data_IF_645349998418
#
_entry.id   IF_645349998418
#
_cell.length_a   1.000
_cell.length_b   1.000
_cell.length_c   1.000
_cell.angle_alpha   90.00
_cell.angle_beta   90.00
_cell.angle_gamma   90.00
#
_symmetry.space_group_name_H-M   'P 1'
#
loop_
_entity.id
_entity.type
_entity.pdbx_description
1 polymer ?
#
# COMPACT_ATOMS: atom_id res chain seq x y z
N UNK A 1 11.56 1.38 21.75
CA UNK A 1 11.62 2.65 21.34
C UNK A 1 11.45 2.68 20.29
N UNK A 2 10.98 3.54 19.25
CA UNK A 2 10.76 3.65 18.20
C UNK A 2 11.11 5.96 18.39
N UNK A 3 11.40 6.34 16.82
CA UNK A 3 11.55 7.55 16.43
C UNK A 3 10.98 8.07 15.28
N UNK A 4 10.66 8.86 15.53
CA UNK A 4 9.93 9.65 14.25
C UNK A 4 11.06 10.92 13.87
N UNK A 5 11.39 11.36 12.77
CA UNK A 5 12.44 11.95 12.73
C UNK A 5 11.76 12.71 11.52
N UNK A 6 12.05 14.29 11.48
CA UNK A 6 11.45 14.84 10.62
C UNK A 6 12.70 15.07 9.20
N UNK A 7 11.88 15.30 8.40
CA UNK A 7 13.03 15.39 6.97
C UNK A 7 13.77 16.97 7.08
N UNK A 8 14.95 16.62 6.53
CA UNK A 8 15.53 17.80 6.44
C UNK A 8 16.50 17.88 5.29
N UNK A 9 16.95 19.04 4.56
CA UNK A 9 17.58 19.24 3.18
C UNK A 9 18.60 18.73 3.58
N UNK A 10 19.40 19.35 4.66
CA UNK A 10 20.84 19.31 4.45
C UNK A 10 21.77 17.76 5.05
N UNK A 11 22.75 17.40 4.12
CA UNK A 11 23.04 16.22 4.56
C UNK A 11 23.69 15.57 5.81
N UNK A 12 23.52 16.64 6.90
CA UNK A 12 24.42 15.85 8.49
C UNK A 12 23.81 14.96 8.74
N UNK A 13 24.55 13.86 9.61
CA UNK A 13 24.53 12.88 10.08
C UNK A 13 23.00 12.69 11.43
N UNK A 14 21.69 12.03 11.07
CA UNK A 14 20.80 12.25 12.37
C UNK A 14 21.59 11.15 13.17
N UNK A 15 21.54 11.66 14.55
CA UNK A 15 21.58 11.16 16.06
C UNK A 15 20.49 11.09 16.70
N UNK A 16 19.89 9.74 17.17
CA UNK A 16 18.42 9.88 17.70
C UNK A 16 18.62 9.79 18.83
N UNK A 17 19.45 10.66 19.73
CA UNK A 17 19.86 10.80 21.07
C UNK A 17 19.26 12.51 20.99
N UNK A 18 19.73 13.30 20.31
CA UNK A 18 18.86 14.45 19.64
C UNK A 18 17.61 14.42 19.06
N UNK A 19 17.01 12.88 18.82
CA UNK A 19 16.01 13.40 18.10
C UNK A 19 14.90 12.64 19.90
N UNK A 20 15.77 12.25 20.77
CA UNK A 20 15.53 11.75 22.21
C UNK A 20 15.19 13.10 23.05
N UNK A 21 16.07 14.13 22.28
CA UNK A 21 15.77 15.20 23.31
C UNK A 21 14.83 16.67 22.71
N UNK A 22 13.95 15.57 21.47
CA UNK A 22 13.25 16.78 21.00
C UNK A 22 13.71 17.64 20.11
N UNK A 23 14.53 17.21 19.57
CA UNK A 23 15.05 18.41 17.87
C UNK A 23 15.09 17.50 16.93
N UNK A 24 14.63 18.23 15.60
CA UNK A 24 14.40 17.51 14.30
C UNK A 24 13.24 15.95 14.53
N UNK A 25 12.55 15.86 15.29
CA UNK A 25 11.57 14.58 15.71
C UNK A 25 11.52 14.70 16.94
N UNK A 26 10.56 13.02 17.51
CA UNK A 26 10.52 12.95 18.48
C UNK A 26 10.94 11.12 18.96
N UNK A 27 10.94 10.85 19.98
CA UNK A 27 11.01 9.79 20.73
C UNK A 27 9.73 9.11 21.31
N UNK A 28 9.22 7.75 20.65
CA UNK A 28 7.78 6.88 21.73
C UNK A 28 8.60 6.02 22.08
N UNK A 29 8.19 5.95 23.41
CA UNK A 29 9.06 5.03 24.59
C UNK A 29 7.88 4.20 24.93
N UNK A 30 8.20 2.33 24.89
CA UNK A 30 7.22 1.62 24.99
C UNK A 30 6.23 1.55 26.31
N UNK A 31 5.30 0.78 26.76
CA UNK A 31 3.95 1.10 27.42
C UNK A 31 5.08 0.12 28.81
N UNK A 32 5.25 -1.21 28.73
CA UNK A 32 5.98 -2.27 29.91
C UNK A 32 7.29 -2.67 29.13
N UNK A 33 7.53 -3.39 30.11
CA UNK A 33 9.29 -4.10 29.66
C UNK A 33 8.62 -5.57 29.14
N UNK A 34 9.42 -6.05 28.14
CA UNK A 34 9.47 -7.11 27.28
C UNK A 34 8.06 -7.24 26.55
N UNK A 35 7.01 -5.96 26.00
CA UNK A 35 6.43 -5.91 25.07
C UNK A 35 7.03 -5.87 23.82
N UNK A 36 8.45 -5.98 23.66
CA UNK A 36 9.38 -5.11 21.98
C UNK A 36 8.35 -4.17 21.19
N UNK A 37 7.67 -3.43 22.20
CA UNK A 37 7.30 -2.09 21.22
C UNK A 37 8.40 -1.16 20.16
N UNK A 38 8.02 -1.36 19.09
CA UNK A 38 8.80 -0.82 18.12
C UNK A 38 9.60 -2.22 17.28
N UNK A 39 9.31 -3.19 17.55
CA UNK A 39 9.80 -4.68 16.62
C UNK A 39 9.39 -3.76 15.12
N UNK A 40 8.21 -3.29 14.67
CA UNK A 40 7.87 -2.98 13.69
C UNK A 40 7.08 -1.91 13.53
N UNK A 41 7.29 -0.55 12.86
CA UNK A 41 7.03 0.35 12.94
C UNK A 41 6.71 0.93 11.13
N UNK A 42 5.38 1.37 11.40
CA UNK A 42 5.22 2.36 9.97
C UNK A 42 4.83 3.66 9.77
N UNK A 43 4.72 4.39 8.77
CA UNK A 43 3.38 5.33 8.67
C UNK A 43 2.16 5.10 8.85
N UNK A 44 1.41 5.29 9.28
CA UNK A 44 0.05 4.98 9.10
C UNK A 44 -0.96 5.58 8.47
N UNK A 45 -0.91 6.65 7.61
CA UNK A 45 -1.21 7.54 6.48
C UNK A 45 -2.26 8.18 7.63
N UNK A 46 -3.13 9.26 7.02
CA UNK A 46 -4.31 9.99 8.14
C UNK A 46 -5.30 9.24 8.51
N UNK A 47 -5.02 8.20 9.38
CA UNK A 47 -6.18 7.53 10.25
C UNK A 47 -7.32 8.04 10.53
N UNK A 48 -7.29 9.20 11.02
CA UNK A 48 -8.14 10.02 12.01
C UNK A 48 -8.94 11.77 11.19
N UNK A 49 -8.24 11.66 10.01
CA UNK A 49 -8.61 12.51 8.92
C UNK A 49 -8.35 14.21 9.30
N UNK A 50 -7.26 14.43 10.29
CA UNK A 50 -7.00 15.87 10.64
C UNK A 50 -5.42 16.11 9.48
N UNK A 51 -5.63 15.82 8.13
CA UNK A 51 -4.68 15.89 7.13
C UNK A 51 -3.03 15.87 7.81
N UNK A 52 -2.77 14.86 8.63
CA UNK A 52 -1.34 14.34 9.52
C UNK A 52 -1.15 12.75 8.86
N UNK A 53 -0.31 12.49 8.50
CA UNK A 53 0.12 11.59 8.47
C UNK A 53 0.07 10.90 10.28
N UNK A 54 -0.30 10.09 10.40
CA UNK A 54 -0.48 8.88 11.79
C UNK A 54 1.15 7.80 11.26
N UNK A 55 1.17 7.27 12.65
CA UNK A 55 1.95 5.99 12.78
C UNK A 55 1.51 5.28 13.56
N UNK A 56 2.08 3.89 13.37
CA UNK A 56 1.79 2.67 13.56
C UNK A 56 3.15 1.89 14.62
N UNK A 57 2.65 1.54 15.82
CA UNK A 57 3.68 1.32 16.48
C UNK A 57 3.18 -0.80 16.81
N UNK A 58 4.20 -1.82 16.49
CA UNK A 58 4.16 -2.93 16.51
C UNK A 58 4.32 -3.54 17.94
N UNK A 59 4.05 -3.96 19.00
CA UNK A 59 4.40 -4.56 20.54
C UNK A 59 4.10 -6.07 20.67
N UNK A 60 4.20 -7.28 19.79
CA UNK A 60 3.99 -8.14 19.38
C UNK A 60 3.83 -9.02 21.05
N UNK A 61 4.75 -8.83 21.89
CA UNK A 61 4.92 -9.49 23.09
C UNK A 61 4.08 -8.55 24.24
N UNK A 62 3.40 -7.40 23.83
CA UNK A 62 2.09 -7.18 25.05
C UNK A 62 1.23 -8.12 25.17
N UNK A 63 1.10 -7.42 26.67
CA UNK A 63 -0.27 -8.50 27.19
C UNK A 63 -1.26 -7.83 27.74
N UNK A 64 -2.12 -7.89 26.43
CA UNK A 64 -3.86 -7.05 26.37
C UNK A 64 -4.69 -7.90 27.97
N UNK A 65 -5.35 -7.52 28.09
CA UNK A 65 -6.55 -8.19 29.05
C UNK A 65 -7.20 -9.38 28.42
N UNK A 66 -6.81 -9.81 27.12
CA UNK A 66 -7.50 -11.18 25.98
C UNK A 66 -6.06 -12.51 26.61
N UNK A 67 -5.25 -11.87 27.01
CA UNK A 67 -4.33 -12.75 27.69
C UNK A 67 -2.61 -12.48 27.12
N UNK A 68 -1.60 -13.55 27.28
CA UNK A 68 0.04 -13.59 27.51
C UNK A 68 -0.12 -13.22 26.47
N UNK A 69 1.09 -12.46 25.51
CA UNK A 69 1.75 -12.41 24.23
C UNK A 69 0.46 -12.17 23.14
N UNK A 70 -0.57 -11.84 23.17
CA UNK A 70 -1.45 -11.91 22.65
C UNK A 70 -1.08 -10.49 21.57
N UNK A 71 -0.42 -9.75 22.24
CA UNK A 71 0.10 -8.54 21.36
C UNK A 71 -0.59 -7.43 21.56
N UNK A 72 -0.33 -6.26 21.36
CA UNK A 72 -0.68 -4.70 20.84
C UNK A 72 0.32 -4.08 19.62
N UNK A 73 -1.05 -3.61 19.02
CA UNK A 73 -0.47 -2.24 18.22
C UNK A 73 -0.97 -0.87 18.72
N UNK A 74 -0.17 0.14 18.57
CA UNK A 74 -0.39 1.18 19.16
C UNK A 74 -0.50 2.70 17.81
N UNK A 75 -1.79 3.15 17.87
CA UNK A 75 -1.73 4.07 16.62
C UNK A 75 -1.56 5.69 17.11
N UNK A 76 -0.62 5.91 16.68
CA UNK A 76 0.00 7.37 17.27
C UNK A 76 -0.46 8.85 16.67
N UNK A 77 -0.91 9.08 16.50
CA UNK A 77 -1.69 10.28 15.86
C UNK A 77 -0.57 11.24 15.53
N UNK A 78 -0.48 11.73 14.48
CA UNK A 78 0.64 13.15 13.56
C UNK A 78 0.57 14.15 14.46
N UNK A 79 1.38 14.84 14.77
CA UNK A 79 1.41 16.07 15.27
C UNK A 79 2.94 16.77 15.04
N UNK A 80 2.79 18.12 15.03
CA UNK A 80 3.85 18.95 14.59
C UNK A 80 4.60 19.46 15.78
N UNK A 81 4.32 19.05 17.06
CA UNK A 81 5.36 19.09 17.99
C UNK A 81 6.60 18.12 18.64
N UNK A 82 7.79 18.83 18.76
CA UNK A 82 8.46 17.00 19.00
C UNK A 82 8.67 16.63 20.39
N UNK A 83 7.15 16.71 21.69
CA UNK A 83 7.78 16.03 22.18
C UNK A 83 7.69 14.74 22.60
N UNK A 84 8.38 14.13 23.66
CA UNK A 84 8.36 12.54 23.52
C UNK A 84 6.90 12.40 23.65
N UNK A 85 6.57 10.74 23.22
CA UNK A 85 5.35 10.12 23.80
C UNK A 85 5.76 9.22 24.45
N UNK A 86 4.77 8.55 25.39
CA UNK A 86 4.62 7.51 25.80
C UNK A 86 3.17 6.24 25.59
N UNK A 87 3.43 4.90 24.85
CA UNK A 87 2.76 4.34 24.83
C UNK A 87 1.42 4.03 26.01
N UNK A 88 1.56 4.30 26.75
CA UNK A 88 0.93 4.11 27.79
C UNK A 88 -0.43 5.60 28.27
N UNK A 89 0.58 6.28 27.55
CA UNK A 89 -1.04 7.61 27.33
C UNK A 89 -1.92 7.07 26.06
N UNK A 90 -1.06 6.62 25.10
CA UNK A 90 -1.74 6.30 24.01
C UNK A 90 -2.98 4.79 24.44
N UNK A 91 -2.40 3.98 24.71
CA UNK A 91 -3.31 3.04 25.88
C UNK A 91 -4.26 3.58 26.30
N UNK A 92 -4.59 4.81 26.82
CA UNK A 92 -5.30 5.52 27.78
C UNK A 92 -6.14 6.24 26.46
N UNK A 93 -6.25 6.46 25.81
CA UNK A 93 -6.86 6.91 24.75
C UNK A 93 -6.59 9.00 24.11
N UNK A 94 -5.52 8.79 24.72
CA UNK A 94 -5.12 9.85 23.99
C UNK A 94 -3.84 10.42 23.38
N UNK A 95 -4.12 11.09 22.28
CA UNK A 95 -3.05 11.06 21.27
C UNK A 95 -2.91 9.85 20.28
N UNK A 96 -4.00 9.35 19.93
CA UNK A 96 -3.96 8.07 19.29
C UNK A 96 -4.84 7.03 19.99
N UNK A 97 -4.91 5.56 19.71
CA UNK A 97 -5.41 4.78 20.40
C UNK A 97 -4.68 2.87 20.30
N UNK A 98 -5.49 2.20 21.19
CA UNK A 98 -4.64 0.74 21.09
C UNK A 98 -5.28 0.04 20.46
N UNK A 99 -4.52 -0.76 19.57
CA UNK A 99 -4.96 -2.35 18.96
C UNK A 99 -4.73 -3.46 19.74
N UNK A 100 -5.78 -4.21 20.73
CA UNK A 100 -5.53 -5.38 21.23
C UNK A 100 -5.89 -6.29 20.44
N UNK A 101 -4.17 -7.38 20.91
CA UNK A 101 -4.47 -8.61 20.88
C UNK A 101 -6.03 -9.65 20.53
N UNK A 102 -5.83 -11.13 19.45
CA UNK A 102 -7.14 -11.53 19.98
C UNK A 102 -6.94 -12.60 20.91
N UNK A 103 -5.50 -13.35 20.89
CA UNK A 103 -5.78 -14.44 21.73
C UNK A 103 -4.39 -14.98 21.88
N UNK A 104 -4.47 -15.36 23.20
CA UNK A 104 -2.87 -15.47 23.86
C UNK A 104 -1.98 -15.94 22.69
N UNK A 105 -0.37 -15.76 22.74
CA UNK A 105 0.31 -16.03 21.78
C UNK A 105 -0.05 -16.02 20.81
N UNK A 106 -0.90 -15.11 20.26
CA UNK A 106 -0.53 -15.10 18.83
C UNK A 106 0.19 -14.12 18.01
N UNK A 107 0.51 -13.42 18.83
CA UNK A 107 2.31 -12.27 18.51
C UNK A 107 1.24 -11.00 17.67
N UNK A 108 0.78 -10.96 17.87
CA UNK A 108 -0.10 -10.17 16.96
C UNK A 108 0.55 -8.38 17.14
N UNK A 109 1.34 -7.52 15.87
CA UNK A 109 1.75 -6.15 15.61
C UNK A 109 3.06 -7.09 15.68
N UNK A 110 3.32 -7.67 15.41
CA UNK A 110 4.76 -8.25 15.01
C UNK A 110 5.08 -7.56 13.67
N UNK A 111 4.23 -7.39 12.72
CA UNK A 111 4.48 -6.47 11.15
C UNK A 111 2.99 -5.53 11.78
N UNK A 112 3.37 -4.60 11.07
CA UNK A 112 2.53 -3.13 11.01
C UNK A 112 2.39 -2.59 10.13
N UNK A 113 1.25 -2.29 9.38
CA UNK A 113 1.79 -1.02 8.16
C UNK A 113 0.30 -0.24 7.90
N UNK A 114 0.50 0.73 7.53
CA UNK A 114 -0.84 1.42 6.80
C UNK A 114 -1.22 0.20 5.49
N UNK A 115 -2.46 0.36 5.85
CA UNK A 115 -3.11 -0.35 4.77
C UNK A 115 -3.87 0.66 3.16
N UNK A 116 -3.55 1.77 3.25
CA UNK A 116 -3.90 3.08 2.48
C UNK A 116 -5.48 2.97 2.84
N UNK A 117 -6.55 3.27 1.62
CA UNK A 117 -8.26 3.88 2.06
C UNK A 117 -8.65 2.41 1.44
N UNK A 118 -8.63 1.01 2.19
CA UNK A 118 -8.87 -0.09 1.85
C UNK A 118 -10.69 0.15 1.30
N UNK A 119 -10.69 0.75 2.00
CA UNK A 119 -12.52 0.71 2.52
C UNK A 119 -13.04 1.79 1.48
N UNK A 120 -12.58 2.79 0.91
CA UNK A 120 -12.82 3.95 0.34
C UNK A 120 -13.83 5.00 1.32
N UNK A 121 -13.45 5.13 2.52
CA UNK A 121 -14.01 6.31 3.22
C UNK A 121 -13.30 7.70 3.63
N UNK A 122 -12.06 7.73 2.79
CA UNK A 122 -11.43 8.54 3.12
C UNK A 122 -10.55 8.99 4.38
N UNK A 123 -10.17 7.62 5.21
CA UNK A 123 -9.42 7.75 6.02
C UNK A 123 -8.84 6.45 5.83
N UNK A 124 -7.39 6.96 5.95
CA UNK A 124 -6.39 5.43 5.92
C UNK A 124 -6.81 4.26 7.05
N UNK A 125 -6.44 3.23 6.39
CA UNK A 125 -7.07 1.83 7.29
C UNK A 125 -5.23 1.38 7.70
N UNK A 126 -5.66 0.21 8.56
CA UNK A 126 -3.74 0.07 8.77
C UNK A 126 -4.41 -1.71 8.70
N UNK A 127 -3.05 -1.90 8.64
CA UNK A 127 -3.23 -3.74 8.74
C UNK A 127 -2.36 -4.14 9.82
N UNK A 128 -2.34 -5.22 10.62
CA UNK A 128 -1.48 -5.94 11.67
C UNK A 128 -1.70 -7.29 11.51
N UNK A 129 -0.62 -7.94 11.74
CA UNK A 129 0.00 -8.77 11.19
C UNK A 129 0.06 -9.95 12.85
N UNK A 130 -0.28 -11.33 12.56
CA UNK A 130 -0.40 -12.71 13.96
C UNK A 130 -0.30 -13.48 13.10
N UNK A 131 1.43 -13.67 13.13
CA UNK A 131 1.53 -14.87 12.35
C UNK A 131 1.32 -16.07 12.84
N UNK A 132 1.38 -16.50 14.66
CA UNK A 132 1.14 -17.50 15.23
C UNK A 132 -0.44 -17.82 15.28
N UNK A 133 -1.49 -16.43 14.98
CA UNK A 133 -2.76 -17.22 15.30
C UNK A 133 -3.38 -18.16 14.37
N UNK A 134 -4.16 -18.83 14.93
CA UNK A 134 -4.89 -20.33 14.78
C UNK A 134 -6.17 -20.09 14.37
N UNK A 135 -6.24 -19.83 12.86
CA UNK A 135 -7.75 -19.09 12.08
C UNK A 135 -8.33 -20.77 12.22
N UNK A 136 -9.79 -21.32 12.39
CA UNK A 136 -10.51 -22.12 12.10
C UNK A 136 -9.81 -23.81 13.09
N UNK A 137 -9.10 -23.50 13.55
CA UNK A 137 -8.11 -24.72 14.16
C UNK A 137 -7.13 -24.96 13.50
N UNK A 138 -6.29 -24.17 12.67
CA UNK A 138 -5.53 -24.11 11.72
C UNK A 138 -4.40 -23.66 12.10
N UNK A 139 -3.58 -25.06 13.47
CA UNK A 139 -2.12 -23.85 13.96
C UNK A 139 -1.33 -23.11 13.14
N UNK A 140 -1.14 -22.22 13.43
CA UNK A 140 0.06 -21.20 12.88
C UNK A 140 -0.04 -21.24 11.74
N UNK A 141 -1.78 -20.92 10.66
CA UNK A 141 -1.96 -20.86 9.40
C UNK A 141 -1.48 -19.04 9.81
N UNK A 142 -1.67 -18.47 10.43
CA UNK A 142 -1.98 -17.12 10.45
C UNK A 142 -2.70 -16.36 10.92
N UNK A 143 -3.29 -15.03 11.14
CA UNK A 143 -4.19 -14.26 10.18
C UNK A 143 -3.57 -12.70 10.56
N UNK A 144 -3.86 -11.88 9.84
CA UNK A 144 -4.39 -10.40 9.58
C UNK A 144 -5.50 -9.83 10.24
N UNK A 145 -4.97 -8.35 10.68
CA UNK A 145 -6.48 -7.92 10.34
C UNK A 145 -6.22 -6.52 10.01
N UNK A 146 -7.21 -6.23 9.08
CA UNK A 146 -7.35 -4.59 8.78
C UNK A 146 -8.32 -3.72 9.58
N UNK A 147 -7.71 -2.97 10.26
CA UNK A 147 -8.24 -1.90 11.38
C UNK A 147 -8.45 -0.59 10.66
N UNK A 148 -10.04 -0.32 10.36
CA UNK A 148 -10.54 0.65 9.74
C UNK A 148 -10.10 2.59 10.58
N UNK A 149 -9.55 3.48 9.82
CA UNK A 149 -9.83 4.53 10.26
C UNK A 149 -10.55 5.11 10.64
N UNK A 150 -10.18 5.68 11.61
CA UNK A 150 -11.25 6.32 12.78
C UNK A 150 -10.87 8.06 13.19
N UNK A 151 -11.74 8.33 13.74
CA UNK A 151 -11.36 9.88 14.37
C UNK A 151 -11.47 9.47 15.97
N UNK A 152 -12.10 8.50 16.64
CA UNK A 152 -12.41 8.46 17.83
C UNK A 152 -11.40 7.58 18.42
N UNK A 153 -11.06 7.76 19.58
CA UNK A 153 -9.64 7.03 20.29
C UNK A 153 -9.75 5.80 21.02
N UNK A 154 -11.27 5.21 20.31
CA UNK A 154 -11.32 4.39 21.86
C UNK A 154 -10.53 3.20 21.15
N UNK A 155 -10.22 2.12 22.22
CA UNK A 155 -9.31 1.36 21.78
C UNK A 155 -10.17 0.19 20.69
N UNK A 156 -9.44 -0.55 20.00
CA UNK A 156 -9.90 -1.73 18.77
C UNK A 156 -9.50 -2.62 19.54
N UNK A 157 -10.04 -3.76 19.92
CA UNK A 157 -9.75 -5.28 20.20
C UNK A 157 -9.83 -6.09 18.61
N UNK A 158 -8.91 -6.73 18.59
CA UNK A 158 -9.06 -7.41 17.32
C UNK A 158 -9.74 -8.79 17.32
N UNK A 159 -10.50 -9.42 18.38
CA UNK A 159 -11.81 -10.36 18.72
C UNK A 159 -12.84 -9.57 18.30
N UNK A 160 -12.99 -8.24 17.89
CA UNK A 160 -14.19 -7.54 17.60
C UNK A 160 -14.55 -7.58 16.30
N UNK A 161 -13.43 -8.04 15.50
CA UNK A 161 -13.18 -7.82 14.33
C UNK A 161 -13.00 -8.88 13.51
N UNK A 162 -12.59 -9.63 14.43
CA UNK A 162 -12.62 -11.59 14.30
C UNK A 162 -14.16 -11.81 14.45
N UNK A 163 -14.75 -11.40 15.38
CA UNK A 163 -16.16 -11.61 15.21
C UNK A 163 -17.23 -11.52 14.02
N UNK A 164 -18.30 -12.55 13.78
CA UNK A 164 -19.29 -11.84 12.44
C UNK A 164 -19.64 -10.32 12.42
N UNK A 165 -19.71 -9.93 13.60
CA UNK A 165 -20.00 -8.34 12.71
C UNK A 165 -19.13 -7.77 12.33
N UNK A 166 -17.40 -8.03 12.53
CA UNK A 166 -16.81 -6.94 11.26
C UNK A 166 -16.51 -5.61 12.12
N UNK A 167 -16.54 -5.89 13.35
CA UNK A 167 -16.66 -3.95 14.16
C UNK A 167 -15.54 -3.31 13.81
N UNK A 168 -14.94 -2.47 13.01
CA UNK A 168 -13.88 -1.63 12.70
C UNK A 168 -12.97 -2.29 11.72
N UNK A 169 -13.72 -3.40 10.93
CA UNK A 169 -12.68 -3.75 9.67
C UNK A 169 -12.77 -5.13 9.57
N UNK A 170 -12.35 -5.97 9.31
CA UNK A 170 -12.16 -7.21 8.45
C UNK A 170 -10.72 -8.23 8.85
N UNK A 171 -10.84 -9.68 9.50
CA UNK A 171 -9.93 -10.44 9.04
C UNK A 171 -9.86 -11.38 8.33
N UNK A 172 -8.49 -11.46 7.68
CA UNK A 172 -7.76 -12.18 6.78
C UNK A 172 -7.01 -13.39 7.49
N UNK A 173 -7.90 -14.84 7.10
CA UNK A 173 -7.64 -15.82 7.88
C UNK A 173 -5.93 -16.50 6.91
N UNK A 174 -5.28 -17.00 7.51
CA UNK A 174 -5.10 -18.06 6.77
C UNK A 174 -5.21 -19.36 6.17
N UNK A 175 -4.08 -20.10 4.89
CA UNK A 175 -4.55 -21.09 4.17
C UNK A 175 -5.07 -22.26 4.49
N UNK A 176 -3.35 -22.34 4.76
CA UNK A 176 -2.85 -24.26 5.96
C UNK A 176 -2.22 -23.74 6.73
N UNK A 177 -1.97 -24.93 7.41
CA UNK A 177 -0.80 -25.13 9.18
C UNK A 177 0.34 -25.13 8.37
N UNK A 178 0.60 -24.10 9.63
CA UNK A 178 2.30 -23.70 9.81
C UNK A 178 2.81 -22.61 8.58
N UNK A 179 1.50 -22.42 7.46
CA UNK A 179 2.00 -21.22 6.37
C UNK A 179 2.52 -19.80 6.88
N UNK A 180 2.60 -19.52 7.90
CA UNK A 180 2.77 -18.41 8.97
C UNK A 180 1.99 -16.98 8.43
N UNK A 181 0.97 -16.88 7.61
CA UNK A 181 0.48 -15.74 7.36
C UNK A 181 0.53 -14.51 8.46
N UNK A 182 0.80 -13.02 7.76
CA UNK A 182 0.88 -12.37 8.47
C UNK A 182 2.05 -11.93 9.52
N UNK A 183 3.12 -12.88 8.80
CA UNK A 183 4.78 -12.58 9.14
C UNK A 183 5.22 -10.69 8.66
N UNK A 184 4.67 -10.83 7.66
CA UNK A 184 5.22 -9.41 6.66
C UNK A 184 3.75 -8.99 6.31
N UNK A 185 3.15 -7.84 6.37
CA UNK A 185 2.19 -7.01 5.70
C UNK A 185 2.49 -5.51 5.57
N UNK A 186 1.81 -5.74 3.99
CA UNK A 186 2.04 -3.89 3.63
C UNK A 186 0.83 -3.59 3.04
N UNK A 187 0.32 -2.28 2.95
CA UNK A 187 -0.54 -1.46 1.45
C UNK A 187 0.32 -2.13 0.44
N UNK A 188 -0.50 -2.64 -0.25
CA UNK A 188 0.03 -2.96 -2.48
C UNK A 188 -0.32 -1.77 -2.86
N UNK A 189 -0.92 -0.40 -2.38
CA UNK A 189 -1.26 0.42 -3.36
C UNK A 189 -2.34 0.21 -4.25
N UNK A 190 -3.00 0.66 -4.85
CA UNK A 190 -4.25 0.12 -5.91
C UNK A 190 -3.52 -0.63 -6.82
N UNK A 191 -3.45 -1.96 -6.85
CA UNK A 191 -2.66 -2.67 -7.91
C UNK A 191 -3.72 -3.24 -9.01
N UNK A 192 -5.07 -3.23 -8.74
CA UNK A 192 -6.35 -4.10 -9.58
C UNK A 192 -6.75 -2.84 -10.25
N UNK A 193 -6.67 -1.55 -10.15
CA UNK A 193 -7.19 -0.08 -11.01
C UNK A 193 -8.49 -0.08 -10.36
N UNK A 194 -9.17 -0.21 -8.84
CA UNK A 194 -10.65 -0.16 -8.61
C UNK A 194 -10.67 1.07 -7.89
N UNK A 195 -9.94 1.74 -7.66
CA UNK A 195 -9.79 2.87 -6.52
C UNK A 195 -9.94 2.48 -5.09
N UNK A 196 -9.38 1.66 -4.61
CA UNK A 196 -9.31 1.34 -3.17
C UNK A 196 -7.88 0.73 -3.45
N UNK A 197 -7.36 0.88 -2.26
CA UNK A 197 -5.93 0.42 -1.76
C UNK A 197 -6.48 -1.61 -1.64
N UNK A 198 -5.20 -1.84 -1.74
CA UNK A 198 -5.06 -3.38 -2.17
C UNK A 198 -4.22 -3.50 -0.95
N UNK A 199 -3.86 -4.89 -0.30
CA UNK A 199 -2.85 -5.24 0.60
C UNK A 199 -2.34 -6.40 -0.07
N UNK A 200 -0.86 -6.91 0.30
CA UNK A 200 0.10 -7.87 0.32
C UNK A 200 0.16 -8.43 2.04
N UNK A 201 0.18 -9.55 2.01
CA UNK A 201 0.16 -10.54 3.06
C UNK A 201 1.25 -11.86 2.71
N UNK A 202 2.46 -11.95 3.02
CA UNK A 202 3.40 -12.94 3.00
C UNK A 202 3.30 -13.81 4.41
N UNK A 203 2.96 -15.61 3.29
CA UNK A 203 3.45 -16.45 4.15
C UNK A 203 4.56 -17.77 3.86
N UNK A 204 5.91 -16.52 4.54
CA UNK A 204 6.91 -17.74 3.92
C UNK A 204 7.23 -19.27 4.35
N UNK A 205 6.65 -19.66 5.27
CA UNK A 205 6.44 -21.20 5.20
C UNK A 205 5.80 -21.93 4.34
N UNK A 206 5.30 -21.53 3.41
CA UNK A 206 3.63 -22.15 2.80
C UNK A 206 4.40 -23.07 1.48
N UNK A 207 3.44 -23.52 1.33
CA UNK A 207 3.90 -25.00 0.24
C UNK A 207 3.51 -24.65 -1.06
N UNK A 208 4.01 -24.11 -2.21
CA UNK A 208 3.14 -23.75 -3.11
C UNK A 208 3.00 -24.66 -4.07
N UNK A 209 2.02 -25.84 -4.44
CA UNK A 209 1.99 -26.60 -5.39
C UNK A 209 2.97 -28.05 -4.69
N UNK A 210 2.87 -28.18 -3.47
CA UNK A 210 4.00 -28.80 -3.05
C UNK A 210 5.58 -28.55 -2.78
N UNK A 211 6.10 -27.73 -3.27
CA UNK A 211 7.11 -27.21 -3.22
C UNK A 211 7.48 -26.51 -1.56
N UNK A 212 8.05 -27.44 -0.70
CA UNK A 212 8.64 -26.73 0.39
C UNK A 212 9.09 -26.09 0.76
N UNK A 213 8.82 -24.86 1.62
CA UNK A 213 8.81 -23.82 2.07
C UNK A 213 9.79 -22.71 1.00
N UNK A 214 8.73 -23.00 -0.52
CA UNK A 214 9.13 -21.71 -1.18
C UNK A 214 8.00 -20.96 -1.08
N UNK A 215 7.24 -20.47 -0.36
CA UNK A 215 6.71 -19.72 0.27
C UNK A 215 5.51 -18.95 -0.60
N UNK A 216 4.33 -18.46 0.28
CA UNK A 216 3.42 -17.71 -0.80
C UNK A 216 3.28 -16.25 -0.60
N UNK A 217 3.07 -15.50 -1.24
CA UNK A 217 2.79 -14.00 -1.15
C UNK A 217 0.93 -13.50 -1.33
N UNK A 218 0.18 -12.83 -0.83
CA UNK A 218 -1.38 -12.67 -1.06
C UNK A 218 -1.93 -11.59 -1.09
N UNK A 219 -2.28 -11.18 -2.30
CA UNK A 219 -2.67 -9.99 -2.53
C UNK A 219 -4.38 -9.90 -2.12
N UNK A 220 -4.67 -9.28 -1.56
CA UNK A 220 -5.96 -9.07 -0.92
C UNK A 220 -6.59 -8.00 -1.93
N UNK A 221 -7.91 -7.87 -2.59
CA UNK A 221 -8.54 -6.98 -3.00
C UNK A 221 -9.04 -5.56 -1.80
N UNK A 222 -8.90 -4.64 -1.98
CA UNK A 222 -9.68 -3.64 -1.20
C UNK A 222 -11.14 -3.87 -1.24
N UNK A 223 -12.06 -3.53 0.29
CA UNK A 223 -13.39 -3.69 -0.09
C UNK A 223 -14.03 -3.10 1.25
N UNK A 224 -15.60 -2.50 0.63
CA UNK A 224 -16.18 -1.81 1.92
C UNK A 224 -16.88 -2.65 2.69
N UNK A 225 -17.38 -4.16 2.36
CA UNK A 225 -17.70 -4.60 3.24
C UNK A 225 -17.01 -5.49 4.36
N UNK A 226 -16.99 -5.89 5.58
CA UNK A 226 -16.35 -5.80 6.43
C UNK A 226 -16.31 -7.69 6.53
N UNK A 227 -16.55 -8.76 5.55
CA UNK A 227 -16.87 -10.04 5.63
C UNK A 227 -15.35 -10.49 5.95
N UNK A 228 -15.37 -11.62 6.81
CA UNK A 228 -13.86 -12.29 6.84
C UNK A 228 -13.34 -12.89 4.78
N UNK A 229 -12.19 -12.70 5.08
CA UNK A 229 -11.35 -13.12 3.68
C UNK A 229 -10.09 -14.23 4.69
N UNK A 230 -11.06 -16.12 3.79
CA UNK A 230 -9.89 -16.77 3.75
C UNK A 230 -8.61 -16.58 2.69
N UNK A 231 -7.42 -16.82 3.09
CA UNK A 231 -6.54 -16.75 1.72
C UNK A 231 -6.81 -17.99 0.74
N UNK A 232 -6.98 -19.19 1.35
CA UNK A 232 -7.89 -20.06 0.49
C UNK A 232 -8.56 -19.95 -0.88
N UNK A 233 -9.66 -18.92 -0.46
CA UNK A 233 -10.28 -17.84 -1.41
C UNK A 233 -9.72 -17.08 -2.44
N UNK A 234 -8.63 -16.59 -1.73
CA UNK A 234 -7.51 -15.41 -2.28
C UNK A 234 -7.12 -16.41 -3.70
N UNK A 235 -6.30 -17.35 -3.34
CA UNK A 235 -5.35 -18.07 -3.92
C UNK A 235 -6.64 -18.88 -5.43
N UNK A 236 -8.01 -19.27 -4.64
CA UNK A 236 -8.68 -19.57 -5.84
C UNK A 236 -8.74 -18.45 -7.14
N UNK A 237 -8.34 -17.35 -6.46
CA UNK A 237 -8.49 -16.04 -7.93
C UNK A 237 -9.87 -15.02 -7.42
N UNK A 238 -10.37 -14.76 -6.04
CA UNK A 238 -11.81 -14.12 -5.95
C UNK A 238 -10.79 -13.22 -5.06
N UNK A 239 -11.27 -12.13 -5.13
CA UNK A 239 -10.92 -10.98 -3.83
C UNK A 239 -9.52 -10.90 -3.74
N UNK A 240 -9.12 -11.36 -5.43
CA UNK A 240 -7.37 -11.04 -5.03
C UNK A 240 -6.33 -12.12 -5.71
N UNK A 241 -5.30 -11.81 -5.71
CA UNK A 241 -4.38 -13.49 -6.08
C UNK A 241 -3.52 -13.53 -5.61
N UNK A 242 -2.76 -14.84 -5.46
CA UNK A 242 -1.44 -15.23 -5.15
C UNK A 242 -0.16 -15.43 -5.78
N UNK A 243 0.68 -15.00 -5.12
CA UNK A 243 2.11 -15.31 -5.64
C UNK A 243 2.83 -16.70 -4.95
N UNK A 244 3.04 -17.75 -6.18
CA UNK A 244 3.67 -18.50 -5.33
C UNK A 244 5.26 -18.70 -5.85
N UNK A 245 6.28 -18.82 -4.42
CA UNK A 245 7.72 -18.96 -4.65
C UNK A 245 8.21 -20.05 -5.32
N UNK A 246 9.16 -19.38 -6.14
CA UNK A 246 9.81 -20.28 -6.83
C UNK A 246 10.49 -21.78 -6.47
N UNK A 247 11.60 -22.05 -5.46
CA UNK A 247 12.20 -22.84 -5.64
C UNK A 247 11.85 -23.30 -3.95
N UNK A 248 12.19 -24.52 -3.47
CA UNK A 248 11.96 -25.25 -1.89
C UNK A 248 12.81 -24.36 -0.79
N UNK A 249 12.78 -23.93 0.06
CA UNK A 249 13.66 -23.18 1.19
C UNK A 249 14.04 -21.89 0.39
N UNK A 250 13.13 -21.17 0.09
CA UNK A 250 13.53 -19.47 -0.48
C UNK A 250 12.85 -18.79 0.03
N UNK A 251 12.06 -19.44 0.97
CA UNK A 251 11.22 -18.30 1.76
C UNK A 251 10.96 -17.03 1.55
N UNK A 252 9.90 -16.73 0.11
CA UNK A 252 9.57 -15.90 -0.22
C UNK A 252 8.71 -15.37 0.15
N UNK A 253 8.05 -14.15 0.09
CA UNK A 253 7.01 -13.62 1.30
C UNK A 253 7.35 -13.41 2.74
N UNK A 254 8.76 -13.82 3.37
CA UNK A 254 9.38 -13.16 3.97
C UNK A 254 9.35 -11.89 4.72
N UNK A 255 9.52 -11.13 3.57
CA UNK A 255 9.00 -9.43 3.62
C UNK A 255 8.37 -9.00 1.99
N UNK A 256 7.28 -8.32 2.46
CA UNK A 256 6.59 -7.72 1.20
C UNK A 256 6.40 -6.19 1.40
N UNK A 257 6.37 -5.73 0.46
CA UNK A 257 5.61 -4.22 0.33
C UNK A 257 5.54 -3.95 -1.20
N UNK A 258 4.69 -2.48 -1.07
CA UNK A 258 4.12 -1.70 -2.23
C UNK A 258 5.60 -1.26 -2.79
N UNK A 259 5.67 -1.41 -4.30
CA UNK A 259 6.87 -0.98 -4.94
C UNK A 259 6.42 0.33 -5.48
N UNK A 260 5.18 0.97 -5.34
CA UNK A 260 4.51 2.54 -6.67
C UNK A 260 4.19 1.03 -7.57
N UNK A 261 3.52 2.44 -8.76
CA UNK A 261 3.77 1.88 -10.28
C UNK A 261 5.15 2.52 -11.23
N UNK A 262 5.87 1.14 -10.93
CA UNK A 262 7.42 1.48 -11.10
C UNK A 262 7.49 1.04 -13.23
N UNK A 263 6.21 0.88 -13.61
CA UNK A 263 6.20 0.51 -14.88
C UNK A 263 6.00 1.64 -15.47
N UNK A 264 5.12 2.41 -14.81
CA UNK A 264 4.42 3.62 -15.23
C UNK A 264 2.72 2.70 -16.07
N UNK A 265 1.96 1.98 -15.74
CA UNK A 265 0.84 1.50 -16.24
C UNK A 265 -0.55 2.14 -15.90
N UNK A 266 -0.04 2.81 -14.64
CA UNK A 266 -1.41 3.19 -13.88
C UNK A 266 -1.50 2.09 -12.73
N UNK A 267 -1.20 1.52 -12.33
CA UNK A 267 -1.43 0.06 -11.36
C UNK A 267 -0.21 0.05 -10.65
N UNK A 268 -0.56 -0.22 -9.38
CA UNK A 268 0.48 -0.13 -7.91
C UNK A 268 1.03 -1.54 -8.42
N UNK A 269 2.42 -1.49 -8.14
CA UNK A 269 3.32 -2.61 -8.23
C UNK A 269 3.44 -3.43 -7.29
N UNK A 270 4.64 -4.46 -6.90
CA UNK A 270 4.72 -5.16 -5.51
C UNK A 270 5.66 -5.66 -5.68
N UNK A 271 6.79 -5.82 -4.74
CA UNK A 271 7.83 -6.29 -4.25
C UNK A 271 8.03 -7.19 -3.24
N UNK A 272 8.24 -8.59 -3.46
CA UNK A 272 8.39 -9.60 -2.58
C UNK A 272 10.15 -10.03 -2.59
N UNK A 273 10.58 -10.45 -1.38
CA UNK A 273 11.84 -10.98 -0.88
C UNK A 273 11.86 -12.78 -0.43
N UNK A 274 12.71 -12.67 -1.23
CA UNK A 274 12.84 -14.18 -0.80
C UNK A 274 14.44 -14.35 -0.64
N UNK A 275 14.46 -14.62 0.69
CA UNK A 275 15.94 -14.24 1.21
C UNK A 275 17.00 -15.54 1.53
N UNK A 276 16.56 -16.69 1.12
CA UNK A 276 17.44 -17.92 0.87
C UNK A 276 17.59 -18.25 -0.61
N UNK A 277 16.98 -17.57 -1.58
CA UNK A 277 16.98 -18.08 -3.30
C UNK A 277 18.31 -18.00 -2.86
N UNK A 278 18.99 -19.27 -4.30
CA UNK A 278 19.88 -19.24 -5.02
C UNK A 278 20.31 -18.91 -6.12
N UNK A 279 20.27 -17.76 -6.04
CA UNK A 279 20.54 -17.21 -7.72
C UNK A 279 21.82 -17.19 -8.83
N UNK A 280 22.33 -17.44 -9.88
CA UNK A 280 23.58 -18.20 -10.00
C UNK A 280 23.91 -19.48 -9.15
N UNK A 281 23.72 -20.18 -8.70
CA UNK A 281 23.39 -21.24 -7.74
C UNK A 281 24.71 -20.73 -6.50
N UNK A 282 24.53 -19.53 -6.25
CA UNK A 282 25.07 -18.66 -5.15
C UNK A 282 24.60 -19.06 -4.02
N UNK A 283 24.35 -19.61 -3.12
CA UNK A 283 23.26 -20.56 -1.87
C UNK A 283 23.81 -19.12 -0.79
N UNK A 284 22.20 -19.07 -1.09
CA UNK A 284 21.24 -18.21 0.21
C UNK A 284 21.78 -16.80 -0.13
N UNK A 285 21.92 -16.30 -1.16
CA UNK A 285 22.14 -15.04 -1.45
C UNK A 285 21.08 -14.29 -1.84
N UNK A 286 20.13 -14.72 -2.00
CA UNK A 286 18.94 -14.21 -1.79
C UNK A 286 18.43 -13.56 -3.56
N UNK A 287 16.89 -13.37 -3.56
CA UNK A 287 16.54 -12.59 -4.73
C UNK A 287 15.40 -11.76 -4.18
N UNK A 288 15.04 -10.73 -5.05
CA UNK A 288 14.06 -9.69 -4.57
C UNK A 288 12.94 -9.98 -6.05
N UNK A 289 11.93 -9.77 -6.31
CA UNK A 289 11.28 -9.61 -7.25
C UNK A 289 9.90 -9.04 -7.36
N UNK A 290 10.43 -7.93 -8.43
CA UNK A 290 9.08 -7.47 -8.93
C UNK A 290 8.00 -7.71 -9.47
N UNK A 291 6.52 -7.58 -9.11
CA UNK A 291 5.05 -8.16 -9.06
C UNK A 291 4.55 -7.37 -9.77
N UNK A 292 3.99 -7.35 -11.44
CA UNK A 292 3.16 -6.07 -11.20
C UNK A 292 1.69 -6.02 -11.15
N UNK A 293 1.11 -4.81 -10.97
CA UNK A 293 -0.20 -4.92 -10.97
C UNK A 293 -1.01 -5.07 -11.85
N UNK A 294 -2.32 -5.80 -11.97
CA UNK A 294 -3.11 -6.24 -12.63
C UNK A 294 -4.39 -6.22 -12.30
N UNK A 295 -5.57 -6.33 -12.96
CA UNK A 295 -6.97 -6.72 -13.20
C UNK A 295 -7.43 -7.89 -12.57
N UNK A 296 -6.59 -8.55 -13.56
CA UNK A 296 -6.99 -10.58 -13.46
C UNK A 296 -6.66 -11.14 -12.02
N UNK A 297 -7.23 -11.85 -12.05
CA UNK A 297 -6.88 -12.78 -10.30
C UNK A 297 -5.99 -14.04 -10.75
N UNK A 298 -5.34 -13.91 -11.66
CA UNK A 298 -4.71 -15.15 -12.56
C UNK A 298 -3.46 -15.42 -11.19
N UNK A 299 -2.97 -16.48 -10.59
CA UNK A 299 -1.72 -16.73 -9.67
C UNK A 299 -0.42 -16.21 -10.57
N UNK A 300 0.02 -15.55 -9.86
CA UNK A 300 1.94 -15.25 -10.19
C UNK A 300 2.83 -16.44 -9.72
N UNK A 301 3.17 -16.77 -10.55
CA UNK A 301 4.28 -17.88 -10.00
C UNK A 301 5.73 -17.56 -10.31
N UNK A 302 6.64 -17.15 -9.70
CA UNK A 302 7.88 -15.95 -9.20
C UNK A 302 8.83 -17.12 -10.26
N UNK A 303 8.44 -18.71 -10.62
CA UNK A 303 9.92 -19.08 -11.44
C UNK A 303 9.42 -18.63 -12.87
N UNK A 304 8.28 -18.08 -13.13
CA UNK A 304 7.67 -17.57 -14.90
C UNK A 304 8.47 -16.00 -14.69
N UNK A 305 8.50 -15.42 -13.75
CA UNK A 305 9.63 -14.13 -14.21
C UNK A 305 10.91 -14.71 -13.76
N UNK A 306 11.04 -15.71 -13.20
CA UNK A 306 12.94 -16.08 -13.35
C UNK A 306 13.45 -16.58 -15.02
N UNK A 307 12.24 -16.95 -15.95
CA UNK A 307 12.27 -17.18 -16.69
C UNK A 307 12.46 -16.52 -18.22
N UNK A 308 11.64 -15.18 -17.49
CA UNK A 308 11.68 -14.08 -18.43
C UNK A 308 10.10 -13.87 -19.12
N UNK A 309 9.44 -14.97 -18.52
CA UNK A 309 7.62 -15.19 -19.18
C UNK A 309 6.88 -14.44 -18.69
N UNK A 310 6.99 -13.44 -17.68
CA UNK A 310 6.61 -12.67 -17.33
C UNK A 310 5.45 -11.14 -18.24
N UNK A 311 4.42 -10.85 -17.98
CA UNK A 311 3.75 -9.88 -18.75
C UNK A 311 4.43 -8.76 -19.36
N UNK A 312 4.91 -8.23 -20.41
CA UNK A 312 5.36 -7.27 -21.09
C UNK A 312 4.61 -6.13 -20.68
N UNK A 313 5.39 -4.84 -19.73
CA UNK A 313 5.00 -3.51 -19.18
C UNK A 313 5.06 -2.83 -20.58
N UNK A 314 3.58 -2.09 -20.78
CA UNK A 314 3.49 -1.27 -21.51
C UNK A 314 4.85 -0.73 -22.37
N UNK A 315 5.42 0.12 -23.33
CA UNK A 315 6.38 0.54 -23.35
C UNK A 315 6.55 2.40 -23.68
N UNK A 316 7.31 3.23 -22.62
CA UNK A 316 6.88 4.51 -22.99
C UNK A 316 7.49 4.97 -24.28
N UNK A 317 6.12 5.34 -24.29
CA UNK A 317 5.58 6.34 -26.00
C UNK A 317 6.43 7.51 -26.44
N UNK A 318 6.03 8.29 -25.20
CA UNK A 318 7.01 9.37 -24.99
C UNK A 318 7.97 10.10 -23.77
N UNK A 319 8.87 9.79 -24.17
CA UNK A 319 9.68 10.20 -23.49
C UNK A 319 10.69 11.72 -23.44
N UNK A 320 10.05 12.23 -22.38
CA UNK A 320 11.26 13.60 -22.84
C UNK A 320 12.65 13.84 -22.29
N UNK A 321 12.76 15.09 -21.75
CA UNK A 321 14.06 14.88 -20.88
C UNK A 321 14.42 15.91 -20.07
N UNK A 322 15.36 16.76 -20.03
CA UNK A 322 15.57 17.89 -18.50
C UNK A 322 14.89 19.82 -19.36
N UNK A 323 14.33 19.84 -20.29
CA UNK A 323 14.00 20.70 -21.77
C UNK A 323 12.68 20.66 -21.84
N UNK A 324 12.19 21.79 -21.54
CA UNK A 324 10.70 21.97 -22.25
C UNK A 324 10.26 21.69 -23.58
N UNK A 325 9.66 20.11 -23.26
CA UNK A 325 8.92 19.77 -24.17
C UNK A 325 7.58 19.98 -24.76
N UNK A 326 7.20 19.67 -26.02
CA UNK A 326 5.75 19.45 -26.34
C UNK A 326 5.70 17.98 -26.78
N UNK A 327 5.05 17.19 -26.37
CA UNK A 327 4.23 15.91 -26.42
C UNK A 327 3.29 15.71 -26.87
N UNK A 328 2.95 14.91 -28.27
CA UNK A 328 1.70 15.16 -28.78
C UNK A 328 1.44 13.70 -28.90
N UNK A 329 0.24 13.05 -28.48
CA UNK A 329 -0.24 11.57 -28.75
C UNK A 329 -1.40 11.60 -29.99
N UNK A 330 -1.59 10.73 -29.56
CA UNK A 330 -2.80 10.42 -30.94
C UNK A 330 -4.46 9.51 -30.23
N UNK A 331 -4.78 8.65 -30.68
CA UNK A 331 -5.94 8.37 -30.20
C UNK A 331 -6.22 6.92 -29.46
N UNK A 332 -4.85 6.35 -29.86
CA UNK A 332 -4.46 4.81 -29.40
C UNK A 332 -4.17 5.33 -27.50
N UNK A 333 -3.96 4.13 -27.01
CA UNK A 333 -3.54 4.15 -25.25
C UNK A 333 -1.84 4.38 -25.39
N UNK A 334 -1.47 5.56 -24.65
CA UNK A 334 0.10 6.10 -24.49
C UNK A 334 0.42 6.10 -23.02
N UNK A 335 1.76 5.97 -23.13
CA UNK A 335 2.41 6.53 -22.00
C UNK A 335 3.06 7.68 -22.38
N UNK A 336 2.85 8.89 -21.12
CA UNK A 336 4.33 10.42 -21.80
C UNK A 336 4.63 9.86 -20.26
N UNK A 337 6.03 10.39 -20.37
CA UNK A 337 6.80 10.57 -19.20
C UNK A 337 8.11 11.60 -19.61
N UNK A 338 7.81 12.99 -19.27
CA UNK A 338 7.91 13.78 -19.62
C UNK A 338 9.47 14.29 -19.27
N UNK A 339 9.91 14.25 -17.67
CA UNK A 339 10.74 14.43 -17.09
C UNK A 339 11.11 15.75 -15.93
N UNK A 340 11.58 16.76 -16.72
CA UNK A 340 12.27 17.91 -16.03
C UNK A 340 12.08 18.90 -16.96
N UNK A 341 11.56 20.33 -16.75
CA UNK A 341 11.07 21.52 -17.06
C UNK A 341 9.51 21.73 -17.56
N UNK A 342 9.12 22.63 -17.72
CA UNK A 342 7.66 23.23 -18.09
C UNK A 342 7.27 22.29 -19.47
N UNK A 343 6.68 21.06 -19.35
CA UNK A 343 6.36 20.42 -20.71
C UNK A 343 4.90 20.66 -21.11
N UNK A 344 4.57 20.44 -22.03
CA UNK A 344 3.31 20.42 -22.57
C UNK A 344 2.75 18.96 -23.11
N UNK A 345 1.89 18.42 -22.58
CA UNK A 345 1.33 17.19 -23.01
C UNK A 345 -0.07 16.90 -23.44
N UNK A 346 -0.16 16.50 -24.41
CA UNK A 346 -1.43 16.32 -25.41
C UNK A 346 -2.14 15.11 -25.55
N UNK A 347 -2.74 14.32 -25.17
CA UNK A 347 -3.41 13.35 -25.35
C UNK A 347 -4.27 12.75 -26.85
N UNK A 348 -4.88 13.70 -27.03
CA UNK A 348 -5.64 13.10 -28.39
C UNK A 348 -6.76 12.25 -28.04
N UNK A 349 -7.00 11.29 -27.45
CA UNK A 349 -7.67 9.94 -27.20
C UNK A 349 -7.09 9.00 -26.54
N UNK A 350 -8.14 7.57 -26.08
CA UNK A 350 -7.51 6.66 -25.31
C UNK A 350 -7.19 6.52 -23.55
N UNK A 351 -6.56 5.26 -23.38
CA UNK A 351 -6.18 5.41 -22.16
C UNK A 351 -4.71 6.09 -21.66
N UNK A 352 -5.02 7.30 -21.78
CA UNK A 352 -3.46 7.78 -21.77
C UNK A 352 -3.26 7.79 -20.03
N UNK A 353 -1.86 7.75 -20.03
CA UNK A 353 -1.10 7.87 -19.31
C UNK A 353 0.16 9.09 -19.25
N UNK A 354 -0.11 9.96 -18.38
CA UNK A 354 0.40 11.23 -18.06
C UNK A 354 1.61 11.41 -16.94
N UNK A 355 2.85 10.91 -17.09
CA UNK A 355 3.97 11.26 -16.27
C UNK A 355 4.76 12.53 -16.43
N UNK A 356 3.96 13.63 -16.23
CA UNK A 356 4.95 15.16 -16.57
C UNK A 356 6.03 15.40 -15.42
N UNK A 357 6.70 14.66 -14.44
CA UNK A 357 7.45 14.84 -13.60
C UNK A 357 8.00 16.28 -12.91
N UNK A 358 8.61 17.47 -13.23
CA UNK A 358 9.06 18.17 -12.21
C UNK A 358 8.94 19.78 -13.34
N UNK A 359 8.01 20.78 -12.78
CA UNK A 359 8.07 21.86 -13.82
C UNK A 359 6.54 22.53 -13.55
N UNK A 360 6.40 23.30 -14.21
CA UNK A 360 5.42 23.74 -14.29
C UNK A 360 4.46 23.74 -15.97
N UNK A 361 3.78 22.33 -15.89
CA UNK A 361 3.57 21.47 -16.78
C UNK A 361 2.00 21.35 -17.16
N UNK A 362 2.02 21.66 -18.24
CA UNK A 362 0.13 21.66 -18.97
C UNK A 362 -0.03 20.23 -19.69
N UNK A 363 -1.03 19.83 -19.04
CA UNK A 363 -1.41 17.96 -20.14
C UNK A 363 -2.78 18.95 -20.04
N UNK A 364 -2.95 18.14 -21.45
CA UNK A 364 -3.87 18.98 -22.17
C UNK A 364 -4.60 16.89 -22.53
N UNK A 365 -6.44 17.28 -22.09
CA UNK A 365 -7.04 16.07 -22.39
C UNK A 365 -8.57 16.78 -23.21
N UNK A 366 -8.98 15.50 -24.25
CA UNK A 366 -10.32 15.69 -24.91
C UNK A 366 -11.14 15.02 -24.03
N UNK A 367 -12.54 14.73 -24.65
CA UNK A 367 -13.59 14.00 -24.45
C UNK A 367 -13.34 13.00 -24.02
N UNK A 368 -12.51 11.98 -25.03
CA UNK A 368 -12.20 10.70 -25.11
C UNK A 368 -11.46 10.38 -24.11
N UNK A 369 -10.25 11.57 -23.50
CA UNK A 369 -9.42 10.79 -22.34
C UNK A 369 -9.81 10.82 -21.16
N UNK A 370 -10.80 11.98 -21.38
CA UNK A 370 -11.70 12.33 -19.93
C UNK A 370 -12.78 11.14 -19.56
N UNK A 371 -13.53 10.57 -20.62
CA UNK A 371 -14.30 9.24 -20.35
C UNK A 371 -13.01 8.06 -19.81
N UNK A 372 -12.34 7.85 -20.41
CA UNK A 372 -11.58 6.86 -20.17
C UNK A 372 -10.29 6.85 -18.58
N UNK A 373 -10.34 8.26 -18.24
CA UNK A 373 -9.97 8.71 -16.78
C UNK A 373 -10.68 8.12 -15.56
N UNK A 374 -12.42 8.48 -16.38
CA UNK A 374 -13.61 8.13 -15.44
C UNK A 374 -13.77 6.55 -15.47
N UNK A 375 -13.10 5.80 -16.45
CA UNK A 375 -13.54 4.10 -16.29
C UNK A 375 -12.54 3.40 -15.64
N UNK A 376 -12.58 2.43 -14.74
CA UNK A 376 -11.97 1.55 -14.43
C UNK A 376 -11.52 0.21 -14.99
N UNK A 377 -11.02 0.23 -16.34
CA UNK A 377 -10.93 -0.74 -17.38
C UNK A 377 -9.54 -0.40 -17.80
N UNK A 378 -8.30 -1.11 -18.06
CA UNK A 378 -7.16 -1.35 -18.85
C UNK A 378 -7.50 -1.64 -20.04
N UNK A 379 -6.62 -0.59 -20.85
CA UNK A 379 -6.46 -0.64 -22.66
C UNK A 379 -5.28 -0.94 -22.38
N UNK A 380 -5.11 -1.78 -23.62
CA UNK A 380 -3.57 -1.76 -23.47
C UNK A 380 -2.62 -1.98 -22.37
N UNK A 381 -2.87 -2.44 -21.36
CA UNK A 381 -2.06 -2.69 -20.28
C UNK A 381 -2.09 -1.43 -19.50
N UNK A 382 -2.72 -0.28 -20.19
CA UNK A 382 -2.75 0.95 -19.25
C UNK A 382 -3.97 1.34 -18.63
N UNK A 383 -3.94 2.01 -17.51
CA UNK A 383 -5.32 2.22 -17.17
C UNK A 383 -4.78 4.43 -16.76
N UNK A 384 -5.62 4.99 -17.51
CA UNK A 384 -5.29 6.17 -17.67
C UNK A 384 -5.49 7.22 -16.43
N UNK A 385 -4.47 7.93 -16.42
CA UNK A 385 -3.90 8.70 -15.31
C UNK A 385 -3.31 10.17 -15.56
N UNK A 386 -3.41 10.79 -14.83
CA UNK A 386 -2.93 12.26 -15.19
C UNK A 386 -1.92 12.63 -13.62
N UNK A 387 -0.66 12.93 -13.80
CA UNK A 387 -0.24 13.14 -12.88
C UNK A 387 0.82 14.30 -13.15
N UNK A 388 0.63 15.57 -12.68
CA UNK A 388 1.73 16.81 -13.01
C UNK A 388 2.87 16.59 -12.13
N UNK A 389 2.83 15.26 -11.23
CA UNK A 389 3.97 15.37 -10.38
C UNK A 389 4.66 16.68 -9.58
N UNK A 390 6.02 17.97 -9.77
CA UNK A 390 5.92 18.58 -9.16
C UNK A 390 6.11 19.92 -9.78
N UNK A 391 5.59 20.64 -8.79
CA UNK A 391 5.26 22.46 -8.81
C UNK A 391 4.09 22.71 -8.81
N UNK A 392 3.82 23.30 -10.06
CA UNK A 392 2.70 23.90 -10.53
C UNK A 392 1.77 23.75 -11.97
N UNK A 393 1.22 22.47 -11.46
CA UNK A 393 0.77 21.92 -12.89
C UNK A 393 -0.89 21.60 -13.41
N UNK A 394 -1.17 22.06 -14.54
CA UNK A 394 -2.29 22.50 -15.52
C UNK A 394 -2.60 21.52 -15.98
N UNK A 395 -4.11 21.09 -15.35
CA UNK A 395 -5.18 20.03 -16.71
C UNK A 395 -5.99 20.97 -16.72
N UNK A 396 -5.45 21.03 -18.03
CA UNK A 396 -6.44 21.65 -19.46
C UNK A 396 -7.59 20.76 -20.17
N UNK A 397 -9.39 21.02 -20.54
CA UNK A 397 -9.93 20.54 -20.88
C UNK A 397 -9.73 21.14 -22.42
N UNK A 398 -9.58 20.28 -23.28
CA UNK A 398 -9.99 20.99 -24.58
C UNK A 398 -10.82 20.37 -25.50
N UNK A 399 -12.11 21.36 -25.50
CA UNK A 399 -13.43 20.71 -25.95
C UNK A 399 -14.14 21.43 -25.80
N UNK A 400 -15.54 20.73 -25.74
CA UNK A 400 -16.62 21.35 -25.79
C UNK A 400 -17.95 20.85 -24.77
N UNK A 401 -18.35 21.34 -23.52
CA UNK A 401 -19.23 21.05 -23.51
C UNK A 401 -19.09 19.63 -22.37
N UNK A 402 -17.36 19.79 -22.30
CA UNK A 402 -16.78 19.07 -20.96
C UNK A 402 -17.31 19.00 -19.52
N UNK A 403 -17.36 17.80 -18.55
CA UNK A 403 -18.01 17.44 -17.49
C UNK A 403 -16.97 16.71 -16.49
N UNK A 404 -15.51 17.53 -16.10
CA UNK A 404 -15.00 16.78 -15.34
C UNK A 404 -15.38 16.50 -13.69
N UNK A 405 -15.95 15.28 -13.79
CA UNK A 405 -16.66 14.77 -12.64
C UNK A 405 -15.67 14.44 -11.57
N UNK A 406 -15.14 14.48 -10.41
CA UNK A 406 -14.16 14.45 -9.62
C UNK A 406 -14.65 13.11 -8.70
N UNK A 407 -15.96 12.98 -8.92
CA UNK A 407 -16.67 12.05 -8.13
C UNK A 407 -16.98 10.96 -8.71
N UNK A 408 -16.51 10.56 -9.77
CA UNK A 408 -16.66 9.28 -11.02
C UNK A 408 -15.11 8.57 -11.23
N UNK A 409 -13.76 9.67 -10.61
CA UNK A 409 -12.84 9.57 -11.16
C UNK A 409 -12.09 9.15 -9.64
N UNK A 410 -11.83 7.70 -9.80
CA UNK A 410 -10.60 7.16 -8.62
C UNK A 410 -9.68 8.12 -8.01
N UNK A 411 -9.94 7.81 -6.55
CA UNK A 411 -8.32 8.56 -5.95
C UNK A 411 -7.26 8.20 -6.63
N UNK A 412 -6.00 9.08 -6.68
CA UNK A 412 -4.45 8.79 -7.28
C UNK A 412 -4.61 8.87 -9.14
N UNK A 413 -5.90 8.83 -9.62
CA UNK A 413 -6.10 9.11 -11.22
C UNK A 413 -5.85 10.18 -11.62
N UNK A 414 -5.80 11.54 -10.74
CA UNK A 414 -5.88 12.60 -11.23
C UNK A 414 -4.41 13.26 -9.79
N UNK A 415 -3.52 13.36 -9.81
CA UNK A 415 -2.73 13.60 -8.58
C UNK A 415 -1.31 15.21 -9.31
N UNK A 416 -1.40 15.86 -8.33
CA UNK A 416 -0.27 16.82 -8.56
C UNK A 416 -0.59 17.72 -9.37
N UNK A 417 -1.97 18.24 -9.12
CA UNK A 417 -2.36 19.65 -9.95
C UNK A 417 -3.23 20.48 -9.45
N UNK A 418 -2.28 21.33 -9.79
CA UNK A 418 -2.92 23.00 -8.82
C UNK A 418 -3.83 23.74 -9.55
N UNK A 419 -3.73 23.78 -10.66
CA UNK A 419 -4.49 24.47 -11.53
C UNK A 419 -5.62 23.92 -12.59
N UNK A 420 -7.42 23.69 -12.52
CA UNK A 420 -7.60 23.04 -13.64
C UNK A 420 -8.29 24.12 -14.69
N UNK A 421 -7.99 24.16 -16.15
CA UNK A 421 -8.20 25.22 -17.13
C UNK A 421 -9.43 24.54 -17.95
N UNK A 422 -10.48 25.27 -17.82
CA UNK A 422 -11.86 25.08 -18.09
C UNK A 422 -12.16 26.23 -19.62
N UNK A 423 -11.33 26.81 -19.62
CA UNK A 423 -10.97 27.54 -21.00
C UNK A 423 -11.00 27.27 -22.40
N UNK A 424 -11.41 25.77 -22.49
CA UNK A 424 -11.85 25.40 -23.97
C UNK A 424 -13.09 26.44 -24.21
N UNK A 425 -13.52 25.44 -26.03
CA UNK A 425 -14.42 26.04 -26.52
C UNK A 425 -15.94 25.26 -25.26
N UNK A 426 -17.15 26.17 -25.71
CA UNK A 426 -18.38 25.93 -25.17
C UNK A 426 -18.22 25.78 -23.17
N UNK A 427 -18.88 25.19 -22.79
CA UNK A 427 -19.58 25.54 -21.06
C UNK A 427 -18.75 24.28 -20.98
N UNK A 428 -17.56 24.06 -20.37
CA UNK A 428 -17.10 23.39 -19.30
C UNK A 428 -16.94 23.15 -18.43
N UNK A 429 -17.60 22.06 -17.12
CA UNK A 429 -17.53 22.26 -15.90
C UNK A 429 -16.54 21.37 -15.28
N UNK A 430 -16.54 21.29 -13.85
CA UNK A 430 -15.73 20.93 -13.06
C UNK A 430 -16.79 20.37 -11.84
#
# INVERSE_FOLDING_TARGET
KSYVVFGKTNESAVNLSVIAAGTGGFVINGENANDFSGYSVSSAGDVNGDGLDDLIVGAYHADPSSGNNAGKSYVVFGKINESAVNLSVIASGTGGFVINGENVDDWSGISVSSAGDVNGDGLDDLIVGAYFADPDNKDKAGKSYVVFGKKDKTAVNLSAIAASSGMGGFVINGENIDDRSGVSVSSAGDVNGDGLDDLIVGAYLADPSGTNNAGKSYVVFGKKDKATVDLSVIASGTGGFVINGENAGDFSGVSVSSAGDVNGDGLDDLIIGAHQADPDNKSKAGKSYVVFGKTDTKAVDLADISAGNGVVAHTIDFQGNDDDNTLTGTSVDELFVAGLGNDVLTGNGGADVFNAGKGDDIIIINADNLAKLSSKVLSSDLLARVDGGGNTDTLKLAGADLNLDLTQIDNGRIQDIEIIDLTGSGNNTH
#
